data_IF_404828116629
#
_entry.id   IF_404828116629
#
_cell.length_a   1.000
_cell.length_b   1.000
_cell.length_c   1.000
_cell.angle_alpha   90.00
_cell.angle_beta   90.00
_cell.angle_gamma   90.00
#
_symmetry.space_group_name_H-M   'P 1'
#
loop_
_entity.id
_entity.type
_entity.pdbx_description
1 polymer ?
#
# COMPACT_ATOMS: atom_id res chain seq x y z
N UNK A 1 0.82 -11.99 -5.56
CA UNK A 1 -0.14 -12.37 -6.01
C UNK A 1 -0.30 -10.64 -6.13
N UNK A 2 -1.10 -10.62 -7.85
CA UNK A 2 -1.51 -9.16 -7.80
C UNK A 2 -3.12 -9.24 -7.75
N UNK A 3 -3.61 -8.21 -7.39
CA UNK A 3 -5.11 -8.01 -6.35
C UNK A 3 -5.04 -8.21 -4.93
N UNK A 4 -6.34 -8.02 -3.83
CA UNK A 4 -6.23 -7.97 -2.60
C UNK A 4 -6.53 -9.62 -2.02
N UNK A 5 -7.13 -10.39 -2.86
CA UNK A 5 -7.30 -12.04 -2.56
C UNK A 5 -5.50 -12.49 -2.68
N UNK A 6 -5.00 -12.64 -3.93
CA UNK A 6 -4.14 -13.03 -3.33
C UNK A 6 -3.06 -12.51 -2.76
N UNK A 7 -2.50 -11.22 -2.42
CA UNK A 7 -1.89 -10.58 -1.65
C UNK A 7 -2.16 -11.09 0.00
N UNK A 8 -3.74 -11.36 0.51
CA UNK A 8 -4.41 -11.56 1.52
C UNK A 8 -3.48 -13.28 2.03
N UNK A 9 -3.67 -13.76 1.09
CA UNK A 9 -3.77 -15.25 1.05
C UNK A 9 -1.92 -15.90 1.33
N UNK A 10 -1.28 -14.89 -0.04
CA UNK A 10 0.26 -15.24 0.24
C UNK A 10 1.22 -14.50 1.70
N UNK A 11 0.80 -13.30 2.27
CA UNK A 11 1.10 -13.16 3.26
C UNK A 11 0.73 -13.81 4.37
N UNK A 12 -0.88 -14.00 4.54
CA UNK A 12 -1.60 -14.68 5.43
C UNK A 12 -0.75 -16.06 6.02
N UNK A 13 -0.39 -16.39 4.66
CA UNK A 13 0.25 -18.19 5.11
C UNK A 13 2.10 -17.82 5.40
N UNK A 14 2.42 -16.91 4.55
CA UNK A 14 4.10 -16.61 5.36
C UNK A 14 4.21 -16.53 6.58
N UNK A 15 3.48 -15.43 7.02
CA UNK A 15 3.71 -15.04 8.62
C UNK A 15 2.89 -15.85 8.98
N UNK A 16 2.21 -16.86 9.09
CA UNK A 16 1.53 -18.19 9.76
C UNK A 16 2.65 -18.91 10.25
N UNK A 17 3.61 -19.29 8.79
CA UNK A 17 4.91 -20.25 8.73
C UNK A 17 5.88 -19.48 9.79
N UNK A 18 6.01 -18.31 9.77
CA UNK A 18 7.36 -17.32 10.65
C UNK A 18 6.80 -17.60 11.78
N UNK A 19 5.21 -17.00 12.12
CA UNK A 19 4.98 -17.42 13.44
C UNK A 19 5.20 -18.79 14.30
N UNK A 20 4.77 -19.59 13.46
CA UNK A 20 5.25 -21.30 13.80
C UNK A 20 6.52 -21.64 14.64
N UNK A 21 7.66 -20.87 13.74
CA UNK A 21 8.83 -21.06 13.78
C UNK A 21 9.33 -19.93 14.98
N UNK A 22 8.53 -19.30 15.60
CA UNK A 22 9.31 -18.17 16.32
C UNK A 22 9.87 -16.56 16.03
N UNK A 23 9.92 -16.83 14.53
CA UNK A 23 10.65 -15.93 13.30
C UNK A 23 10.19 -14.84 12.71
N UNK A 24 8.53 -14.37 13.61
CA UNK A 24 7.63 -13.16 13.36
C UNK A 24 9.14 -11.85 12.73
N UNK A 25 8.68 -11.26 11.52
CA UNK A 25 9.56 -10.50 11.39
C UNK A 25 8.85 -8.91 12.14
N UNK A 26 9.98 -7.90 12.48
CA UNK A 26 9.94 -6.63 13.17
C UNK A 26 8.86 -5.73 12.53
N UNK A 27 9.34 -5.85 10.83
CA UNK A 27 8.51 -5.08 9.80
C UNK A 27 8.01 -5.66 8.63
N UNK A 28 6.93 -5.52 8.48
CA UNK A 28 6.92 -5.74 6.58
C UNK A 28 6.82 -4.30 5.45
N UNK A 29 7.67 -4.72 4.83
CA UNK A 29 7.62 -3.70 3.47
C UNK A 29 7.00 -4.10 2.40
N UNK A 30 6.16 -3.68 1.74
CA UNK A 30 5.45 -3.62 0.72
C UNK A 30 5.89 -2.56 -0.28
N UNK A 31 6.26 -3.28 -1.35
CA UNK A 31 6.86 -2.44 -2.55
C UNK A 31 5.92 -2.45 -4.13
N UNK A 32 6.07 -1.75 -5.19
CA UNK A 32 5.12 -2.06 -5.96
C UNK A 32 4.77 -0.98 -6.53
N UNK A 33 4.25 -0.63 -7.48
CA UNK A 33 3.50 0.68 -8.75
C UNK A 33 2.07 0.74 -7.72
N UNK A 34 1.94 2.15 -8.11
CA UNK A 34 0.77 2.82 -7.77
C UNK A 34 0.02 4.04 -9.00
N UNK A 35 -1.25 3.40 -9.48
CA UNK A 35 -1.88 4.69 -10.18
C UNK A 35 -1.83 6.26 -9.01
N UNK A 36 -1.77 7.64 -10.24
CA UNK A 36 -1.85 8.48 -9.17
C UNK A 36 -1.67 9.58 -10.91
N UNK A 37 -2.95 10.41 -10.84
CA UNK A 37 -3.70 11.49 -11.31
C UNK A 37 -2.69 13.23 -11.52
N UNK A 38 -2.53 12.92 -9.94
CA UNK A 38 -1.70 13.74 -9.37
C UNK A 38 -0.18 14.35 -9.35
N UNK A 39 0.01 13.15 -8.19
CA UNK A 39 1.54 12.76 -7.92
C UNK A 39 2.64 13.18 -9.41
N UNK A 40 3.58 13.10 -9.40
CA UNK A 40 4.57 12.87 -9.72
C UNK A 40 5.11 11.50 -10.71
N UNK A 41 4.71 11.36 -12.04
CA UNK A 41 5.16 10.38 -12.26
C UNK A 41 6.61 9.71 -12.37
N UNK A 42 7.12 8.12 -12.35
CA UNK A 42 8.12 7.91 -11.94
C UNK A 42 8.72 8.13 -10.51
N UNK A 43 8.35 8.78 -9.51
CA UNK A 43 8.82 9.15 -8.32
C UNK A 43 8.32 8.11 -7.25
N UNK A 44 8.84 8.22 -6.26
CA UNK A 44 8.05 7.19 -5.30
C UNK A 44 7.65 7.60 -4.14
N UNK A 45 6.86 6.92 -3.13
CA UNK A 45 6.11 7.73 -2.14
C UNK A 45 5.65 6.77 -1.41
N UNK A 46 5.87 6.97 -0.18
CA UNK A 46 5.36 6.21 1.28
C UNK A 46 4.27 6.61 1.33
N UNK A 47 2.83 5.72 1.85
CA UNK A 47 1.77 5.52 1.61
C UNK A 47 1.66 6.01 3.89
N UNK A 48 1.13 6.94 4.13
CA UNK A 48 0.30 7.81 5.32
C UNK A 48 -0.81 6.67 5.59
N UNK A 49 -1.76 6.19 5.12
CA UNK A 49 -3.15 5.73 4.95
C UNK A 49 -3.37 4.58 3.90
N UNK A 50 -3.64 3.65 4.36
CA UNK A 50 -4.64 3.25 3.19
C UNK A 50 -6.25 2.70 3.60
N UNK A 51 -6.87 3.09 2.94
CA UNK A 51 -8.43 2.70 2.33
C UNK A 51 -8.54 1.70 1.64
N UNK A 52 -10.13 1.08 1.66
CA UNK A 52 -10.31 -0.47 0.84
C UNK A 52 -11.76 0.58 -0.08
N UNK A 53 -11.27 0.65 -1.14
CA UNK A 53 -12.45 1.51 -2.37
C UNK A 53 -13.68 0.81 -2.51
N UNK A 54 -13.26 -0.53 -2.24
CA UNK A 54 -14.10 -1.76 -3.14
C UNK A 54 -15.09 -1.94 -1.61
N UNK A 55 -15.13 -1.79 -0.56
CA UNK A 55 -16.00 -2.22 0.55
C UNK A 55 -16.69 -1.08 0.62
N UNK A 56 -18.35 -1.68 0.01
CA UNK A 56 -19.63 -0.32 0.08
C UNK A 56 -20.42 -1.27 0.47
N UNK A 57 -21.01 -1.13 1.95
CA UNK A 57 -21.96 -2.01 2.70
C UNK A 57 -22.93 -0.44 3.28
N UNK A 58 -22.69 0.82 1.95
CA UNK A 58 -23.86 2.01 2.64
C UNK A 58 -25.03 1.91 2.77
N UNK A 59 -25.84 1.17 1.72
CA UNK A 59 -27.10 0.31 1.50
C UNK A 59 -28.06 -0.07 2.93
N UNK A 60 -26.73 -0.06 4.16
CA UNK A 60 -27.15 -1.18 5.18
C UNK A 60 -26.61 -0.27 6.61
N UNK A 61 -26.40 1.17 5.79
CA UNK A 61 -25.58 2.44 6.88
C UNK A 61 -24.68 2.22 6.95
N UNK A 62 -23.40 0.89 7.00
CA UNK A 62 -22.63 1.90 7.36
C UNK A 62 -21.72 2.76 6.34
N UNK A 63 -20.72 3.32 7.01
CA UNK A 63 -20.10 3.97 6.13
C UNK A 63 -18.81 3.32 4.82
N UNK A 64 -19.17 4.11 3.87
CA UNK A 64 -18.09 3.18 2.13
C UNK A 64 -16.60 3.43 3.00
N UNK A 65 -15.77 1.39 2.69
CA UNK A 65 -14.81 1.34 3.25
C UNK A 65 -14.39 0.75 4.24
N UNK A 66 -15.64 1.34 5.06
CA UNK A 66 -15.52 0.30 6.69
C UNK A 66 -16.26 -1.16 6.39
N UNK A 67 -15.49 -2.44 6.70
CA UNK A 67 -16.00 -3.47 6.58
C UNK A 67 -16.77 -3.29 7.76
N UNK A 68 -18.33 -4.32 7.68
CA UNK A 68 -18.99 -4.15 8.54
C UNK A 68 -18.75 -5.40 9.70
N UNK A 69 -18.99 -5.28 11.03
CA UNK A 69 -18.81 -5.84 12.37
C UNK A 69 -17.57 -6.37 12.57
N UNK A 70 -16.47 -5.16 11.62
CA UNK A 70 -14.87 -4.82 12.57
C UNK A 70 -14.85 -3.77 13.06
N UNK A 71 -13.85 -3.61 13.92
CA UNK A 71 -13.58 -2.23 14.42
C UNK A 71 -12.41 -1.48 13.91
N UNK A 72 -12.44 -0.91 12.81
CA UNK A 72 -11.57 0.05 12.12
C UNK A 72 -11.66 1.21 11.53
N UNK A 73 -11.53 2.17 11.10
CA UNK A 73 -11.99 3.22 10.03
C UNK A 73 -12.08 2.62 8.96
N UNK A 74 -12.62 3.45 8.16
CA UNK A 74 -12.52 3.75 6.32
C UNK A 74 -11.13 3.77 6.12
N UNK A 75 -10.62 4.50 6.42
CA UNK A 75 -8.81 5.21 6.10
C UNK A 75 -8.14 4.49 7.40
N UNK A 76 -7.10 3.81 6.95
CA UNK A 76 -6.30 3.08 8.25
C UNK A 76 -5.03 3.96 8.20
N UNK A 77 -4.53 4.72 9.55
CA UNK A 77 -2.99 5.15 9.16
C UNK A 77 -2.17 4.18 9.30
N UNK A 78 -0.79 4.39 8.48
CA UNK A 78 0.56 4.09 8.89
C UNK A 78 1.25 4.92 9.65
N UNK A 79 2.05 4.55 10.96
CA UNK A 79 2.50 5.13 11.92
C UNK A 79 4.04 5.50 11.57
N UNK A 80 4.83 4.67 11.04
CA UNK A 80 6.29 4.88 10.42
C UNK A 80 6.02 5.24 9.34
N UNK A 81 7.47 5.92 9.25
CA UNK A 81 7.94 7.08 8.23
C UNK A 81 9.35 6.63 7.90
N UNK A 82 9.84 7.30 6.83
CA UNK A 82 10.95 7.07 6.27
C UNK A 82 11.39 8.16 6.01
N UNK A 83 12.42 9.05 6.39
CA UNK A 83 12.61 10.47 6.17
C UNK A 83 13.26 10.72 5.04
N UNK A 84 12.87 11.55 4.01
CA UNK A 84 13.34 12.13 3.27
C UNK A 84 12.40 11.26 1.45
N UNK A 85 11.66 10.84 2.00
CA UNK A 85 10.47 9.87 1.31
C UNK A 85 9.17 10.74 1.43
N UNK A 86 8.90 10.81 0.03
CA UNK A 86 7.41 11.71 0.22
C UNK A 86 6.54 11.32 0.49
N UNK A 87 5.45 11.68 0.96
CA UNK A 87 4.25 10.91 1.79
C UNK A 87 2.90 11.30 0.62
N UNK A 88 1.87 9.76 0.74
CA UNK A 88 0.47 10.11 0.26
C UNK A 88 -0.48 9.18 0.96
N UNK A 89 -1.31 9.19 0.46
CA UNK A 89 -2.52 8.67 0.95
C UNK A 89 -3.17 7.45 -0.57
N UNK A 90 -3.53 6.17 0.55
CA UNK A 90 -3.57 5.34 -0.70
C UNK A 90 -4.90 4.80 -0.44
N UNK A 91 -5.56 4.49 -1.74
CA UNK A 91 -6.65 3.61 -2.23
C UNK A 91 -6.77 2.12 -2.88
N UNK A 92 -6.40 1.33 -1.99
CA UNK A 92 -6.76 -0.12 -2.06
C UNK A 92 -8.00 -0.63 -3.04
N UNK A 93 -8.02 -1.40 -4.30
CA UNK A 93 -9.40 -1.85 -4.56
C UNK A 93 -9.23 -2.63 -5.82
N UNK A 94 -9.91 -3.68 -6.00
CA UNK A 94 -9.38 -4.78 -6.87
C UNK A 94 -9.59 -4.87 -8.66
N UNK A 95 -9.81 -3.19 -8.95
CA UNK A 95 -9.84 -3.06 -10.51
C UNK A 95 -8.71 -2.41 -10.83
N UNK A 96 -8.21 -1.95 -12.09
CA UNK A 96 -7.80 -0.56 -12.15
C UNK A 96 -8.44 0.23 -12.67
N UNK A 97 -8.01 1.39 -12.27
CA UNK A 97 -8.39 2.56 -12.13
C UNK A 97 -7.70 3.56 -13.41
N UNK A 98 -8.18 4.17 -14.00
CA UNK A 98 -7.99 4.89 -15.27
C UNK A 98 -9.45 5.75 -15.73
N UNK A 99 -8.79 6.90 -16.44
CA UNK A 99 -9.49 8.04 -16.53
C UNK A 99 -10.70 8.81 -15.47
N UNK A 100 -11.93 8.76 -16.08
CA UNK A 100 -12.65 9.63 -15.20
C UNK A 100 -13.01 8.94 -13.67
N UNK A 101 -12.62 7.45 -13.66
CA UNK A 101 -12.67 6.72 -12.35
C UNK A 101 -11.75 7.10 -11.53
N UNK A 102 -11.13 8.15 -11.09
CA UNK A 102 -10.41 8.53 -10.64
C UNK A 102 -10.96 9.87 -9.66
N UNK A 103 -12.27 10.44 -10.05
CA UNK A 103 -13.10 11.21 -9.67
C UNK A 103 -13.88 11.07 -8.74
N UNK A 104 -13.90 9.54 -8.65
CA UNK A 104 -15.11 9.13 -7.11
C UNK A 104 -13.58 8.63 -6.25
N UNK A 105 -12.61 8.75 -5.84
CA UNK A 105 -10.81 8.17 -5.12
C UNK A 105 -10.73 9.18 -4.49
N UNK A 106 -11.05 9.30 -3.21
CA UNK A 106 -10.52 10.89 -1.96
C UNK A 106 -9.17 9.59 -1.46
N UNK A 107 -8.28 9.92 -2.50
CA UNK A 107 -6.66 9.28 -2.47
C UNK A 107 -6.08 9.86 -3.19
N UNK A 108 -4.60 10.07 -3.38
CA UNK A 108 -4.08 10.38 -3.79
C UNK A 108 -3.15 9.47 -4.98
N UNK A 109 -3.02 8.25 -4.09
CA UNK A 109 -2.93 7.11 -5.39
C UNK A 109 -3.45 5.63 -4.57
N UNK A 110 -3.21 5.14 -5.95
CA UNK A 110 -4.24 4.20 -6.19
C UNK A 110 -3.91 2.75 -6.48
N UNK A 111 -3.63 1.56 -5.73
CA UNK A 111 -3.10 -0.07 -6.01
C UNK A 111 -4.17 -1.05 -6.25
N UNK A 112 -3.62 -2.07 -5.92
CA UNK A 112 -4.34 -3.17 -5.26
C UNK A 112 -4.54 -4.38 -4.66
N UNK A 113 -3.31 -3.96 -3.40
CA UNK A 113 -3.00 -4.79 -2.58
C UNK A 113 -2.87 -4.33 -0.93
N UNK A 114 -2.23 -2.88 -0.95
CA UNK A 114 -1.90 -2.86 0.39
C UNK A 114 -2.99 -3.05 1.26
N UNK A 115 -4.12 -2.94 0.52
CA UNK A 115 -5.00 -2.86 2.30
C UNK A 115 -5.02 -4.31 2.84
N UNK A 116 -5.32 -5.42 1.60
CA UNK A 116 -5.39 -6.81 2.18
C UNK A 116 -3.87 -7.31 2.73
N UNK A 117 -2.50 -6.44 2.31
CA UNK A 117 -1.49 -6.43 3.09
C UNK A 117 -1.33 -5.85 4.60
N UNK A 118 -1.98 -4.91 4.56
CA UNK A 118 -2.21 -4.30 6.25
C UNK A 118 -3.00 -4.89 6.73
N UNK A 119 -3.95 -5.97 6.36
CA UNK A 119 -5.12 -6.64 7.22
C UNK A 119 -4.39 -7.45 7.75
N UNK A 120 -3.73 -8.40 6.93
CA UNK A 120 -2.91 -9.53 7.27
C UNK A 120 -2.03 -9.07 8.38
N UNK A 121 -1.03 -7.97 8.05
CA UNK A 121 -0.11 -7.26 8.90
C UNK A 121 -0.51 -6.75 10.31
N UNK A 122 -1.60 -6.27 10.69
CA UNK A 122 -2.53 -6.06 11.72
C UNK A 122 -3.24 -7.60 12.59
N UNK A 123 -3.15 -8.38 12.03
CA UNK A 123 -3.41 -10.14 12.54
C UNK A 123 -2.50 -11.32 12.92
N UNK A 124 -1.25 -10.31 12.60
CA UNK A 124 0.12 -10.61 13.27
C UNK A 124 0.66 -9.94 14.17
N UNK A 125 0.04 -8.38 14.58
CA UNK A 125 0.89 -7.57 15.33
C UNK A 125 2.46 -7.25 14.66
N UNK A 126 2.40 -7.36 13.18
CA UNK A 126 3.74 -6.66 12.45
C UNK A 126 3.38 -5.56 11.89
N UNK A 127 4.15 -4.43 12.26
CA UNK A 127 3.93 -3.17 11.42
C UNK A 127 4.30 -3.39 9.87
N UNK A 128 3.59 -2.33 9.47
CA UNK A 128 3.29 -2.31 7.61
C UNK A 128 3.99 -0.94 7.15
N UNK A 129 5.41 -0.71 6.21
CA UNK A 129 5.60 0.56 5.40
C UNK A 129 5.37 0.20 3.87
N UNK A 130 4.38 0.73 3.83
CA UNK A 130 4.33 0.91 1.96
C UNK A 130 4.60 1.82 1.29
N UNK A 131 5.74 1.56 0.27
CA UNK A 131 6.31 2.03 -0.86
C UNK A 131 5.87 1.78 -2.21
N UNK A 132 5.08 2.89 -2.87
CA UNK A 132 4.83 2.89 -3.45
C UNK A 132 5.64 3.78 -5.35
N UNK A 133 5.97 3.18 -6.11
CA UNK A 133 6.27 4.05 -7.71
C UNK A 133 5.11 4.87 -8.31
N UNK A 134 5.04 5.55 -8.71
CA UNK A 134 4.16 6.25 -9.55
C UNK A 134 4.43 5.55 -10.90
N UNK A 135 3.67 4.81 -11.13
CA UNK A 135 3.71 4.17 -12.68
C UNK A 135 2.49 4.66 -13.91
N UNK A 136 1.30 5.03 -13.54
CA UNK A 136 0.70 5.35 -14.44
C UNK A 136 -0.50 6.27 -13.72
N UNK A 137 -1.36 7.04 -14.49
CA UNK A 137 -2.83 7.61 -14.12
C UNK A 137 -2.84 8.93 -14.76
N UNK A 138 -1.83 9.85 -15.28
CA UNK A 138 -2.20 11.00 -15.95
C UNK A 138 -2.84 10.96 -17.52
N UNK A 139 -2.54 9.67 -17.92
CA UNK A 139 -2.98 9.20 -19.19
C UNK A 139 -3.69 7.87 -19.31
N UNK A 140 -4.78 7.86 -19.83
CA UNK A 140 -5.64 6.56 -19.73
C UNK A 140 -5.10 5.24 -20.34
N UNK A 141 -4.97 4.23 -19.52
CA UNK A 141 -3.94 3.08 -19.88
C UNK A 141 -5.56 2.43 -20.74
N UNK A 142 -4.27 2.49 -22.15
CA UNK A 142 -5.01 1.31 -22.99
C UNK A 142 -4.49 -0.09 -23.62
N UNK A 143 -3.45 -0.40 -23.21
CA UNK A 143 -2.70 -1.33 -23.47
C UNK A 143 -1.33 -1.54 -21.75
N UNK A 144 -1.01 -2.96 -21.53
CA UNK A 144 -0.03 -3.09 -20.76
C UNK A 144 1.12 -2.49 -20.52
N UNK A 145 1.75 -1.92 -22.31
CA UNK A 145 3.30 -1.51 -21.93
C UNK A 145 3.02 0.01 -21.82
N UNK A 146 1.46 0.97 -21.10
CA UNK A 146 1.15 1.96 -21.03
C UNK A 146 1.81 1.99 -19.13
N UNK A 147 1.52 0.91 -18.87
CA UNK A 147 1.80 0.76 -16.89
C UNK A 147 3.65 0.47 -16.89
N UNK A 148 3.94 -0.41 -17.76
CA UNK A 148 5.60 -1.28 -17.96
C UNK A 148 6.31 0.36 -18.14
N UNK A 149 6.01 0.92 -18.65
CA UNK A 149 6.96 1.86 -19.50
C UNK A 149 7.93 2.65 -18.70
N UNK A 150 7.62 3.19 -16.89
CA UNK A 150 8.30 3.72 -16.18
C UNK A 150 8.88 2.58 -15.12
N UNK A 151 8.19 1.41 -15.39
CA UNK A 151 8.95 0.24 -14.12
C UNK A 151 10.16 0.09 -13.71
N UNK A 152 10.82 0.06 -14.71
CA UNK A 152 12.44 0.18 -14.62
C UNK A 152 13.22 1.21 -13.63
N UNK A 153 12.74 2.41 -14.11
CA UNK A 153 12.73 4.01 -13.33
C UNK A 153 12.25 3.95 -11.80
N UNK A 154 10.83 3.16 -11.75
CA UNK A 154 10.10 2.81 -10.44
C UNK A 154 11.45 2.20 -9.90
N UNK A 155 11.71 0.90 -9.83
CA UNK A 155 12.47 0.04 -9.43
C UNK A 155 13.50 0.62 -8.88
N UNK A 156 14.44 1.20 -9.33
CA UNK A 156 15.85 1.75 -9.17
C UNK A 156 15.12 2.91 -8.02
N UNK A 157 13.97 3.44 -7.79
CA UNK A 157 14.24 4.83 -6.75
C UNK A 157 13.71 3.83 -5.59
N UNK A 158 12.66 2.51 -6.18
CA UNK A 158 12.08 2.15 -4.74
C UNK A 158 13.50 1.24 -3.97
N UNK A 159 14.29 1.03 -4.65
CA UNK A 159 15.94 0.66 -3.84
C UNK A 159 16.18 1.37 -3.28
N UNK A 160 16.62 2.70 -3.59
CA UNK A 160 17.03 3.78 -3.20
C UNK A 160 16.17 3.97 -1.72
N UNK A 161 14.93 4.08 -1.72
CA UNK A 161 13.81 4.18 -0.66
C UNK A 161 14.29 3.38 0.58
N UNK A 162 14.36 1.67 -0.01
CA UNK A 162 14.48 0.69 0.73
C UNK A 162 16.19 0.62 1.54
N UNK A 163 17.31 1.39 0.64
CA UNK A 163 18.66 2.14 1.30
C UNK A 163 18.12 2.59 2.51
N UNK A 164 17.27 4.02 2.33
CA UNK A 164 17.18 4.96 3.27
C UNK A 164 16.23 4.41 4.50
N UNK A 165 15.54 3.29 4.00
CA UNK A 165 14.71 2.50 5.72
C UNK A 165 15.56 1.69 6.38
N UNK A 166 16.36 0.85 5.58
CA UNK A 166 17.85 0.44 6.45
C UNK A 166 18.63 1.37 7.02
N UNK A 167 19.12 2.06 6.34
CA UNK A 167 19.66 3.31 7.31
C UNK A 167 19.16 4.19 8.49
N UNK A 168 17.82 4.39 8.08
CA UNK A 168 16.88 5.13 9.30
C UNK A 168 16.59 4.00 10.11
N UNK A 169 16.76 2.61 10.06
CA UNK A 169 16.12 1.77 10.66
C UNK A 169 17.91 1.32 11.86
N UNK A 170 18.95 1.45 11.01
CA UNK A 170 20.28 1.24 11.61
C UNK A 170 21.04 2.30 12.74
N UNK A 171 20.18 4.02 12.44
CA UNK A 171 20.73 4.75 12.91
C UNK A 171 20.03 4.95 14.10
N UNK A 172 18.54 4.20 14.52
CA UNK A 172 17.62 4.74 15.47
C UNK A 172 16.70 5.90 15.08
N UNK A 173 16.91 6.66 14.15
CA UNK A 173 15.87 7.41 13.26
C UNK A 173 14.46 6.97 13.02
N UNK A 174 14.34 5.96 13.23
CA UNK A 174 12.74 5.13 12.39
C UNK A 174 13.15 4.26 13.63
N UNK A 175 11.99 3.97 14.47
CA UNK A 175 11.65 3.31 15.87
C UNK A 175 10.74 2.50 15.66
N UNK A 176 10.33 1.35 15.49
CA UNK A 176 9.29 0.31 15.52
C UNK A 176 8.69 0.05 16.76
N UNK A 177 7.98 1.10 17.22
CA UNK A 177 7.24 1.06 18.07
C UNK A 177 5.63 -0.02 18.36
N UNK A 178 5.56 -1.28 18.38
CA UNK A 178 4.53 -1.87 18.61
C UNK A 178 3.07 -0.82 19.49
N UNK A 179 2.51 -0.35 18.10
CA UNK A 179 1.62 -0.06 18.44
C UNK A 179 0.25 -0.47 19.28
#
# INVERSE_FOLDING_TARGET
GVGPVEAAINLTAALTELKLSDDLPDLVVTLGSAGSRTLEQAEVYQAISVSYRDMDASVLGFEKGCTPFVDFPAEIMLPHRIPGIREARLSTGANVVSGAAYDAIDADMVDMESFAILRACQKFDVPLIGLRGISDGKEELSKLSDWTAYLHVVDEKLSHAVDKLKAGLESGEISLSKG
#
